data_IF_248381412466
#
_entry.id   IF_248381412466
#
_cell.length_a   1.000
_cell.length_b   1.000
_cell.length_c   1.000
_cell.angle_alpha   90.00
_cell.angle_beta   90.00
_cell.angle_gamma   90.00
#
_symmetry.space_group_name_H-M   'P 1'
#
loop_
_entity.id
_entity.type
_entity.pdbx_description
1 polymer ?
#
# COMPACT_ATOMS: atom_id res chain seq x y z
N UNK A 1 -6.29 2.24 25.05
CA UNK A 1 -5.92 1.98 23.62
C UNK A 1 -4.61 0.74 23.48
N UNK A 2 -5.87 0.09 22.09
CA UNK A 2 -4.36 -0.50 21.72
C UNK A 2 -3.40 -0.17 21.13
N UNK A 3 -1.79 -0.70 21.24
CA UNK A 3 -1.30 -0.28 21.08
C UNK A 3 -1.10 -1.00 19.61
N UNK A 4 -1.45 0.24 19.00
CA UNK A 4 -0.65 0.11 17.06
C UNK A 4 0.54 -0.45 16.86
N UNK A 5 0.72 -2.01 16.65
CA UNK A 5 2.17 -1.94 17.15
C UNK A 5 2.31 -3.23 15.47
N UNK A 6 3.34 -2.64 14.56
CA UNK A 6 3.71 -3.22 13.62
C UNK A 6 4.54 -4.40 13.46
N UNK A 7 4.21 -5.08 12.84
CA UNK A 7 5.73 -6.01 13.08
C UNK A 7 6.98 -5.76 12.04
N UNK A 8 6.56 -4.81 10.99
CA UNK A 8 7.62 -4.47 9.99
C UNK A 8 8.62 -3.30 10.86
N UNK A 9 8.68 -2.89 11.68
CA UNK A 9 9.25 -1.92 12.59
C UNK A 9 10.58 -3.12 13.15
N UNK A 10 10.05 -3.88 13.64
CA UNK A 10 10.77 -4.77 14.14
C UNK A 10 11.77 -5.79 13.06
N UNK A 11 11.66 -5.63 11.57
CA UNK A 11 12.53 -6.15 10.65
C UNK A 11 13.91 -5.22 10.70
N UNK A 12 15.00 -6.44 9.94
CA UNK A 12 16.14 -6.36 10.30
C UNK A 12 16.45 -5.29 9.02
N UNK A 13 15.42 -5.23 7.61
CA UNK A 13 15.87 -3.98 6.90
C UNK A 13 15.25 -2.52 7.35
N UNK A 14 14.13 -2.70 8.36
CA UNK A 14 13.76 -1.45 8.82
C UNK A 14 14.59 -0.59 9.86
N UNK A 15 15.03 -1.85 10.63
CA UNK A 15 16.07 -1.25 11.53
C UNK A 15 17.18 -0.54 11.37
N UNK A 16 17.62 -0.68 10.03
CA UNK A 16 19.28 -0.76 9.67
C UNK A 16 19.09 0.79 9.42
N UNK A 17 17.65 1.42 8.86
CA UNK A 17 17.68 2.19 8.32
C UNK A 17 17.13 3.41 9.29
N UNK A 18 17.15 2.95 10.93
CA UNK A 18 16.34 4.07 11.58
C UNK A 18 17.21 5.01 11.96
N UNK A 19 18.14 5.24 11.59
CA UNK A 19 19.59 5.95 11.63
C UNK A 19 19.38 7.30 10.76
N UNK A 20 18.67 6.92 9.95
CA UNK A 20 18.47 8.06 8.37
C UNK A 20 17.39 9.12 9.13
N UNK A 21 17.89 10.25 8.62
CA UNK A 21 16.63 11.31 8.75
C UNK A 21 15.82 11.61 8.19
N UNK A 22 14.42 12.37 7.84
CA UNK A 22 12.99 11.89 7.24
C UNK A 22 13.80 12.60 5.42
N UNK A 23 14.67 13.45 5.67
CA UNK A 23 15.08 14.10 4.38
C UNK A 23 15.72 13.02 3.61
N UNK A 24 16.49 12.26 4.18
CA UNK A 24 17.44 11.22 3.63
C UNK A 24 16.45 10.08 3.37
N UNK A 25 15.30 9.91 3.92
CA UNK A 25 14.63 8.58 3.71
C UNK A 25 13.37 9.15 2.61
N UNK A 26 12.94 10.53 2.49
CA UNK A 26 12.14 10.98 1.36
C UNK A 26 13.20 11.09 -0.09
N UNK A 27 14.16 11.27 0.52
CA UNK A 27 15.24 11.94 -0.89
C UNK A 27 15.77 10.13 -1.63
N UNK A 28 16.19 8.85 -0.36
CA UNK A 28 16.10 7.60 -1.07
C UNK A 28 14.49 6.86 -1.74
N UNK A 29 13.39 7.37 -1.17
CA UNK A 29 11.84 6.84 -1.42
C UNK A 29 12.00 7.19 -2.68
N UNK A 30 12.72 8.47 -3.17
CA UNK A 30 11.90 9.47 -4.55
C UNK A 30 12.83 8.82 -5.53
N UNK A 31 14.34 8.34 -5.10
CA UNK A 31 15.14 8.02 -6.26
C UNK A 31 15.55 6.14 -6.40
N UNK A 32 14.49 5.78 -5.42
CA UNK A 32 14.87 4.11 -5.82
C UNK A 32 13.54 3.41 -5.65
N UNK A 33 12.79 3.62 -6.55
CA UNK A 33 11.46 3.39 -6.91
C UNK A 33 11.12 1.92 -6.64
N UNK A 34 12.52 1.26 -6.98
CA UNK A 34 12.53 -0.22 -6.66
C UNK A 34 12.71 -1.00 -5.18
N UNK A 35 13.31 0.18 -4.49
CA UNK A 35 13.42 -0.68 -2.94
C UNK A 35 11.97 0.20 -2.09
N UNK A 36 11.31 -0.66 -1.32
CA UNK A 36 10.50 0.05 -0.76
C UNK A 36 10.42 -0.05 0.63
N UNK A 37 11.20 -0.52 1.38
CA UNK A 37 11.71 0.08 2.84
C UNK A 37 11.71 1.05 3.51
N UNK A 38 12.16 1.65 2.34
CA UNK A 38 11.98 3.53 2.99
C UNK A 38 11.06 4.02 3.24
N UNK A 39 10.03 3.56 2.61
CA UNK A 39 8.63 3.88 2.29
C UNK A 39 8.24 3.60 3.99
N UNK A 40 8.35 1.80 3.90
CA UNK A 40 8.07 1.41 5.27
C UNK A 40 8.62 2.14 6.69
N UNK A 41 9.66 2.45 6.51
CA UNK A 41 10.62 2.71 7.89
C UNK A 41 9.61 4.01 7.80
N UNK A 42 8.99 5.40 6.93
CA UNK A 42 8.23 6.36 7.15
C UNK A 42 7.42 5.94 7.34
N UNK A 43 6.51 4.97 7.06
CA UNK A 43 5.38 4.46 8.30
C UNK A 43 5.60 4.15 9.23
N UNK A 44 6.52 3.47 9.38
CA UNK A 44 6.41 2.68 10.96
C UNK A 44 6.76 4.04 11.83
N UNK A 45 7.70 4.88 11.52
CA UNK A 45 7.84 6.27 12.01
C UNK A 45 6.90 6.73 12.48
N UNK A 46 5.40 7.53 11.33
CA UNK A 46 4.46 8.27 11.04
C UNK A 46 3.06 7.17 11.77
N UNK A 47 3.09 6.23 11.54
CA UNK A 47 1.53 5.56 11.43
C UNK A 47 0.96 5.48 13.10
N UNK A 48 1.32 5.88 14.11
CA UNK A 48 0.87 6.33 15.35
C UNK A 48 0.40 7.57 15.39
N UNK A 49 1.22 8.75 14.66
CA UNK A 49 0.46 9.81 14.62
C UNK A 49 -0.68 10.07 14.03
N UNK A 50 -0.24 9.27 12.26
CA UNK A 50 -1.68 9.11 11.55
C UNK A 50 -3.16 8.49 12.12
N UNK A 51 -2.65 7.28 12.83
CA UNK A 51 -3.91 6.69 13.31
C UNK A 51 -4.66 7.22 14.22
N UNK A 52 -4.00 8.59 15.89
CA UNK A 52 -4.57 8.86 16.27
C UNK A 52 -5.19 9.87 15.75
N UNK A 53 -5.14 10.59 14.43
CA UNK A 53 -5.47 11.80 14.02
C UNK A 53 -7.02 10.81 13.25
N UNK A 54 -6.80 10.02 13.25
CA UNK A 54 -8.24 9.49 12.35
C UNK A 54 -9.18 8.96 13.41
N UNK A 55 -8.55 8.11 14.32
CA UNK A 55 -9.13 7.48 15.37
C UNK A 55 -10.19 9.00 16.18
N UNK A 56 -9.58 10.25 16.11
CA UNK A 56 -10.89 10.80 16.71
C UNK A 56 -11.57 11.47 15.70
N UNK A 57 -11.57 11.17 14.60
CA UNK A 57 -12.90 11.31 13.34
C UNK A 57 -13.50 10.52 12.84
N UNK A 58 -13.49 9.18 13.02
CA UNK A 58 -14.33 8.11 12.89
C UNK A 58 -14.95 7.23 14.05
N UNK A 59 -16.29 7.57 14.09
CA UNK A 59 -16.78 6.51 15.29
C UNK A 59 -16.72 4.59 15.11
N UNK A 60 -16.56 4.48 13.30
CA UNK A 60 -16.69 2.86 12.92
C UNK A 60 -14.79 2.61 13.56
N UNK A 61 -14.49 1.55 14.24
CA UNK A 61 -13.07 1.10 13.77
C UNK A 61 -12.93 0.09 13.05
N UNK A 62 -13.61 -0.04 11.68
CA UNK A 62 -13.33 -0.33 11.09
C UNK A 62 -13.54 0.53 9.54
N UNK A 63 -14.27 1.51 9.51
CA UNK A 63 -14.13 2.84 8.56
C UNK A 63 -12.46 3.74 9.06
N UNK A 64 -12.26 3.61 10.31
CA UNK A 64 -11.34 3.96 10.89
C UNK A 64 -9.93 3.64 9.97
N UNK A 65 -9.52 2.03 10.52
CA UNK A 65 -8.62 1.50 9.78
C UNK A 65 -8.80 1.45 8.09
N UNK A 66 -10.14 1.41 7.57
CA UNK A 66 -9.95 1.68 5.96
C UNK A 66 -9.67 3.17 5.53
N UNK A 67 -9.85 4.51 6.64
CA UNK A 67 -9.55 5.41 5.88
C UNK A 67 -7.81 5.44 6.35
N UNK A 68 -7.16 5.35 7.66
CA UNK A 68 -6.36 4.95 7.65
C UNK A 68 -5.14 4.26 6.37
N UNK A 69 -5.47 3.51 6.23
CA UNK A 69 -5.11 2.74 4.41
C UNK A 69 -5.79 3.78 3.43
N UNK A 70 -6.42 4.57 3.59
CA UNK A 70 -6.55 5.15 1.91
C UNK A 70 -5.21 6.58 2.42
N UNK A 71 -5.60 7.04 3.95
CA UNK A 71 -4.73 8.39 3.95
C UNK A 71 -3.15 7.50 3.35
N UNK A 72 -2.87 6.76 4.02
CA UNK A 72 -1.04 6.33 3.57
C UNK A 72 -1.51 6.53 2.34
N UNK A 73 -2.25 5.79 1.60
CA UNK A 73 -1.89 5.27 0.17
C UNK A 73 -1.89 6.52 -0.32
N UNK A 74 -2.64 7.49 -0.20
CA UNK A 74 -2.42 9.08 -0.60
C UNK A 74 -1.13 9.88 -0.59
N UNK A 75 -0.72 9.47 1.02
CA UNK A 75 0.58 9.79 1.09
C UNK A 75 2.02 8.95 0.98
N UNK A 76 1.63 7.91 0.57
CA UNK A 76 2.70 6.97 -0.42
C UNK A 76 2.83 7.91 -2.15
N UNK A 77 1.41 8.30 -2.69
CA UNK A 77 1.30 8.88 -3.72
C UNK A 77 2.09 10.50 -4.05
N UNK A 78 1.68 10.83 -2.89
CA UNK A 78 2.43 12.22 -2.89
C UNK A 78 4.04 12.74 -2.57
N UNK A 79 4.54 12.01 -1.76
CA UNK A 79 5.82 11.88 -0.91
C UNK A 79 6.59 11.75 -2.99
N UNK A 80 6.09 10.91 -4.09
CA UNK A 80 7.11 10.94 -5.05
C UNK A 80 6.83 12.51 -5.45
N UNK A 81 6.33 12.94 -5.93
CA UNK A 81 6.54 14.74 -5.75
C UNK A 81 6.73 15.41 -4.82
N UNK A 82 6.65 15.10 -3.88
CA UNK A 82 6.80 16.32 -2.51
C UNK A 82 8.58 16.94 -2.27
N UNK A 83 8.35 17.93 -2.27
CA UNK A 83 9.82 18.98 -2.29
C UNK A 83 9.81 19.66 -0.98
N UNK A 84 10.34 19.33 -0.14
CA UNK A 84 10.41 19.81 1.09
C UNK A 84 10.58 21.18 1.53
N UNK A 85 12.05 21.22 0.38
CA UNK A 85 12.89 22.16 0.43
C UNK A 85 12.51 23.67 -0.23
N UNK A 86 11.70 23.39 -1.38
CA UNK A 86 10.60 24.19 -2.04
C UNK A 86 9.28 25.01 -1.20
N UNK A 87 9.04 23.93 -0.29
CA UNK A 87 7.73 24.50 0.81
C UNK A 87 8.38 25.70 1.97
N UNK A 88 9.10 26.41 1.48
CA UNK A 88 9.75 27.21 2.46
C UNK A 88 8.82 28.55 2.65
N UNK A 89 7.86 28.21 3.22
CA UNK A 89 7.16 29.82 3.82
C UNK A 89 7.45 30.52 4.61
N UNK A 90 7.81 32.02 4.90
CA UNK A 90 8.32 32.24 5.81
C UNK A 90 8.54 32.49 7.00
N UNK A 91 7.75 31.77 8.24
CA UNK A 91 7.63 31.45 9.17
C UNK A 91 7.93 30.18 9.17
N UNK A 92 8.13 28.94 8.56
CA UNK A 92 8.48 27.74 8.97
C UNK A 92 9.01 26.76 7.86
N UNK A 93 10.16 26.04 7.88
CA UNK A 93 10.73 24.81 7.23
C UNK A 93 9.27 23.96 7.77
N UNK A 94 9.11 23.25 6.55
CA UNK A 94 8.17 22.48 6.60
C UNK A 94 8.88 20.71 6.45
N UNK A 95 8.64 20.37 8.13
CA UNK A 95 9.14 19.16 8.37
C UNK A 95 8.23 18.16 7.65
N UNK A 96 8.53 16.93 7.68
CA UNK A 96 7.90 15.79 6.90
C UNK A 96 6.72 15.28 7.84
N UNK A 97 6.54 15.45 9.06
CA UNK A 97 5.79 15.11 9.98
C UNK A 97 5.28 16.39 10.15
N UNK A 98 5.14 17.64 9.79
CA UNK A 98 3.96 18.21 9.37
C UNK A 98 3.53 18.57 8.07
N UNK A 99 4.28 17.69 7.18
CA UNK A 99 3.55 17.52 5.90
C UNK A 99 2.77 16.42 5.93
N UNK A 100 2.45 15.46 6.91
CA UNK A 100 2.35 14.08 6.53
C UNK A 100 0.65 14.52 7.85
N UNK A 101 1.18 15.19 8.81
CA UNK A 101 -0.40 15.77 9.55
C UNK A 101 -1.11 16.77 8.34
N UNK A 102 -0.54 17.50 8.24
CA UNK A 102 -1.74 18.25 6.87
C UNK A 102 -2.61 17.58 5.85
N UNK A 103 -1.41 16.66 5.36
CA UNK A 103 -2.12 15.47 4.15
C UNK A 103 -3.06 14.65 4.92
N UNK A 104 -2.97 14.31 6.25
CA UNK A 104 -3.97 13.37 7.01
C UNK A 104 -4.89 14.21 6.96
N UNK A 105 -5.07 15.54 7.52
CA UNK A 105 -6.48 16.54 7.93
C UNK A 105 -6.99 16.63 6.65
N UNK A 106 -6.37 17.10 5.81
CA UNK A 106 -6.86 17.32 4.25
C UNK A 106 -7.88 15.83 3.76
N UNK A 107 -7.41 14.70 3.99
CA UNK A 107 -8.49 13.18 4.03
C UNK A 107 -9.08 13.18 4.80
N UNK A 108 -9.14 13.41 6.36
CA UNK A 108 -10.21 13.75 6.74
C UNK A 108 -11.11 14.53 6.82
N UNK A 109 -11.08 15.11 6.54
CA UNK A 109 -11.88 16.49 6.12
C UNK A 109 -12.68 16.00 4.74
N UNK A 110 -11.89 15.10 3.79
CA UNK A 110 -12.47 15.14 2.21
C UNK A 110 -13.11 13.54 2.31
N UNK A 111 -12.95 12.59 3.29
CA UNK A 111 -13.25 11.69 3.30
C UNK A 111 -14.93 11.29 3.39
N UNK A 112 -15.26 10.67 2.20
CA UNK A 112 -16.74 9.85 2.39
C UNK A 112 -16.40 8.20 1.91
N UNK A 113 -16.71 7.81 3.21
CA UNK A 113 -16.42 6.65 3.69
C UNK A 113 -17.98 5.67 3.19
N UNK A 114 -17.25 4.19 2.65
CA UNK A 114 -18.61 3.81 2.59
C UNK A 114 -18.95 2.53 3.64
N UNK A 115 -20.38 2.36 3.50
CA UNK A 115 -21.04 1.65 4.86
C UNK A 115 -20.12 0.71 5.19
N UNK A 116 -20.14 0.59 6.32
CA UNK A 116 -18.73 -0.51 7.29
C UNK A 116 -19.00 -2.38 6.66
N UNK A 117 -20.45 -2.38 5.96
CA UNK A 117 -20.83 -3.73 5.62
C UNK A 117 -20.06 -4.19 4.23
N UNK A 118 -19.84 -2.94 3.77
CA UNK A 118 -19.15 -2.69 2.37
C UNK A 118 -17.55 -2.69 2.21
N UNK A 119 -17.02 -2.61 3.13
CA UNK A 119 -15.51 -2.69 3.58
C UNK A 119 -15.10 -3.95 3.56
N UNK A 120 -14.10 -4.32 2.87
CA UNK A 120 -13.47 -5.58 3.29
C UNK A 120 -11.72 -6.00 3.67
N UNK A 121 -11.68 -3.99 3.73
CA UNK A 121 -10.09 -4.32 4.08
C UNK A 121 -9.81 -4.83 5.88
N UNK A 122 -8.63 -5.23 5.72
CA UNK A 122 -8.14 -6.19 7.20
C UNK A 122 -6.64 -5.17 7.00
N UNK A 123 -6.61 -4.51 8.20
CA UNK A 123 -5.30 -3.53 8.22
C UNK A 123 -4.32 -4.84 8.98
N UNK A 124 -4.45 -5.54 9.34
CA UNK A 124 -3.82 -6.94 9.94
C UNK A 124 -3.04 -7.69 8.34
N UNK A 125 -4.01 -7.70 7.41
CA UNK A 125 -3.77 -8.97 6.36
C UNK A 125 -3.08 -7.59 5.37
N UNK A 126 -3.55 -6.56 5.48
CA UNK A 126 -2.84 -5.68 4.47
C UNK A 126 -2.58 -4.32 4.67
N UNK A 127 -1.71 -4.23 5.65
CA UNK A 127 -0.95 -3.37 5.89
C UNK A 127 -0.10 -2.18 5.14
N UNK A 128 -0.67 -0.88 5.38
CA UNK A 128 -0.75 0.21 4.45
C UNK A 128 0.78 -0.37 3.37
N UNK A 129 2.01 -0.10 4.43
CA UNK A 129 2.73 -0.04 2.67
C UNK A 129 2.64 -1.38 2.02
N UNK A 130 2.28 -3.08 2.71
CA UNK A 130 1.78 -3.72 1.59
C UNK A 130 0.78 -3.71 0.59
N UNK A 131 -0.09 -3.02 1.23
CA UNK A 131 -1.26 -2.87 0.17
C UNK A 131 -0.99 -1.38 -0.60
N UNK A 132 0.00 -0.36 -0.72
CA UNK A 132 0.63 0.25 -1.93
C UNK A 132 1.59 -0.34 -2.79
N UNK A 133 2.36 -1.25 -2.15
CA UNK A 133 2.75 -2.06 -3.71
C UNK A 133 2.40 -2.85 -4.07
N UNK A 134 1.28 -3.64 -3.86
CA UNK A 134 0.46 -4.32 -4.11
C UNK A 134 -0.43 -4.00 -5.20
N UNK A 135 -1.14 -2.48 -5.12
CA UNK A 135 -1.73 -1.88 -5.95
C UNK A 135 -0.79 -1.25 -6.73
N UNK A 136 0.17 -0.84 -7.04
CA UNK A 136 1.16 -0.38 -7.38
C UNK A 136 1.64 -1.56 -8.85
N UNK A 137 1.88 -2.78 -8.21
CA UNK A 137 2.22 -3.58 -8.81
C UNK A 137 0.78 -4.70 -9.63
N UNK A 138 -0.45 -4.14 -9.31
CA UNK A 138 -1.79 -4.19 -9.84
C UNK A 138 -2.08 -3.80 -11.37
N UNK A 139 -1.33 -1.99 -10.69
CA UNK A 139 -1.48 -1.27 -12.13
C UNK A 139 -0.59 -1.37 -13.21
N UNK A 140 0.18 -2.15 -13.37
CA UNK A 140 1.47 -2.84 -13.67
C UNK A 140 1.11 -4.44 -14.79
N UNK A 141 -0.21 -4.74 -14.33
CA UNK A 141 -0.49 -5.52 -15.06
C UNK A 141 -1.50 -5.72 -15.96
N UNK A 142 -1.23 -6.36 -16.80
CA UNK A 142 -2.48 -6.09 -18.18
C UNK A 142 -3.86 -6.23 -18.25
N UNK A 143 -4.65 -5.71 -18.46
CA UNK A 143 -6.04 -5.26 -18.21
C UNK A 143 -6.91 -6.77 -18.08
N UNK A 144 -6.48 -7.74 -18.72
CA UNK A 144 -7.30 -8.59 -18.88
C UNK A 144 -7.53 -9.29 -17.34
N UNK A 145 -5.55 -9.82 -17.41
CA UNK A 145 -5.26 -10.18 -16.57
C UNK A 145 -5.46 -9.78 -15.05
N UNK A 146 -5.60 -8.64 -14.94
CA UNK A 146 -5.89 -7.68 -13.91
C UNK A 146 -7.34 -7.93 -13.15
N UNK A 147 -8.19 -7.89 -14.28
CA UNK A 147 -9.98 -8.15 -13.96
C UNK A 147 -9.71 -9.33 -13.77
N UNK A 148 -9.23 -10.48 -14.19
CA UNK A 148 -9.00 -11.61 -13.68
C UNK A 148 -8.90 -11.85 -12.51
N UNK A 149 -7.79 -11.21 -11.95
CA UNK A 149 -7.30 -11.09 -10.29
C UNK A 149 -7.81 -10.75 -9.32
N UNK A 150 -9.24 -9.45 -9.63
CA UNK A 150 -9.50 -8.44 -8.82
C UNK A 150 -11.07 -9.97 -8.70
N UNK A 151 -11.27 -10.36 -9.67
CA UNK A 151 -12.82 -10.84 -9.71
C UNK A 151 -12.87 -12.31 -8.76
N UNK A 152 -11.06 -13.01 -9.08
CA UNK A 152 -11.26 -13.81 -8.15
C UNK A 152 -11.26 -13.80 -6.80
N UNK A 153 -10.13 -12.51 -6.83
CA UNK A 153 -9.55 -12.27 -5.00
C UNK A 153 -10.67 -11.42 -4.35
N UNK A 154 -11.06 -10.44 -4.71
CA UNK A 154 -12.63 -9.40 -4.03
C UNK A 154 -13.74 -10.15 -3.96
N UNK A 155 -14.47 -10.71 -5.40
CA UNK A 155 -15.77 -11.51 -5.28
C UNK A 155 -15.12 -12.54 -5.26
N UNK A 156 -14.35 -13.82 -4.56
CA UNK A 156 -14.16 -14.90 -4.75
C UNK A 156 -15.29 -15.57 -5.91
N UNK A 157 -15.13 -15.16 -6.93
CA UNK A 157 -15.83 -16.39 -7.96
C UNK A 157 -14.91 -17.00 -9.02
N UNK A 158 -15.42 -18.53 -8.81
CA UNK A 158 -14.96 -19.47 -9.16
C UNK A 158 -14.26 -19.40 -11.01
N UNK A 159 -13.20 -19.80 -11.07
CA UNK A 159 -13.01 -19.95 -13.02
C UNK A 159 -13.89 -19.90 -13.46
N UNK A 160 -15.16 -20.99 -12.84
CA UNK A 160 -16.22 -20.80 -14.15
C UNK A 160 -17.39 -19.79 -14.42
N UNK A 161 -17.47 -18.98 -12.97
CA UNK A 161 -17.78 -17.72 -13.36
C UNK A 161 -17.51 -16.87 -13.68
N UNK A 162 -16.06 -16.27 -13.65
CA UNK A 162 -15.53 -15.70 -14.36
C UNK A 162 -15.39 -15.98 -15.50
N UNK A 163 -15.10 -17.25 -16.46
CA UNK A 163 -15.19 -17.30 -17.79
C UNK A 163 -16.38 -17.47 -18.63
N UNK A 164 -17.58 -17.89 -17.63
CA UNK A 164 -18.97 -17.44 -18.42
C UNK A 164 -19.00 -15.99 -18.15
N UNK A 165 -18.30 -15.18 -17.33
CA UNK A 165 -18.78 -13.39 -17.27
C UNK A 165 -17.90 -12.62 -18.13
N UNK A 166 -16.84 -13.29 -18.66
CA UNK A 166 -16.01 -12.83 -20.19
C UNK A 166 -16.63 -13.23 -20.99
N UNK A 167 -16.78 -14.34 -21.17
CA UNK A 167 -17.80 -14.77 -22.62
C UNK A 167 -18.86 -13.80 -22.91
N UNK A 168 -19.53 -13.12 -21.94
CA UNK A 168 -21.13 -12.78 -22.12
C UNK A 168 -20.77 -11.34 -22.38
N UNK A 169 -19.01 -10.60 -21.98
CA UNK A 169 -18.69 -9.54 -22.65
C UNK A 169 -17.61 -9.95 -23.94
N UNK A 170 -17.84 -11.01 -24.11
CA UNK A 170 -16.73 -11.57 -25.96
C UNK A 170 -15.96 -11.74 -25.89
N UNK A 171 -15.38 -12.21 -24.81
CA UNK A 171 -14.18 -12.68 -24.60
C UNK A 171 -14.19 -14.14 -24.42
N UNK A 172 -13.23 -15.49 -25.45
CA UNK A 172 -13.35 -16.20 -25.69
C UNK A 172 -12.68 -17.20 -24.66
N UNK A 173 -12.92 -17.00 -23.46
CA UNK A 173 -11.71 -17.72 -22.65
C UNK A 173 -13.33 -18.76 -21.38
N UNK A 174 -12.23 -20.20 -22.03
CA UNK A 174 -12.61 -21.46 -21.36
C UNK A 174 -12.14 -21.19 -19.50
N UNK A 175 -12.56 -22.18 -18.46
CA UNK A 175 -12.57 -21.81 -17.08
C UNK A 175 -10.56 -22.32 -16.70
N UNK A 176 -10.14 -23.28 -17.78
CA UNK A 176 -8.90 -23.83 -17.77
C UNK A 176 -8.07 -22.58 -18.63
N UNK A 177 -8.28 -22.20 -19.09
CA UNK A 177 -7.56 -20.98 -19.49
C UNK A 177 -7.48 -19.73 -18.60
N UNK A 178 -8.91 -19.63 -17.79
CA UNK A 178 -8.84 -18.38 -16.42
C UNK A 178 -8.01 -19.24 -15.68
N UNK A 179 -7.71 -20.38 -15.01
CA UNK A 179 -6.74 -21.15 -14.51
C UNK A 179 -5.49 -20.73 -14.39
N UNK A 180 -4.95 -21.10 -15.66
CA UNK A 180 -3.57 -20.45 -16.25
C UNK A 180 -3.21 -19.29 -15.84
N UNK A 181 -4.17 -18.39 -16.24
CA UNK A 181 -3.98 -16.91 -16.07
C UNK A 181 -4.20 -16.40 -14.83
N UNK A 182 -4.81 -17.26 -13.71
CA UNK A 182 -4.76 -16.90 -12.41
C UNK A 182 -3.38 -17.01 -11.78
N UNK A 183 -2.65 -18.30 -12.49
CA UNK A 183 -1.60 -18.82 -11.94
C UNK A 183 -0.70 -17.62 -12.85
N UNK A 184 -0.72 -17.38 -14.04
CA UNK A 184 0.23 -16.80 -14.46
C UNK A 184 0.77 -15.37 -13.79
N UNK A 185 -0.95 -14.29 -12.91
CA UNK A 185 -0.97 -13.42 -13.08
C UNK A 185 -0.25 -13.10 -11.34
N UNK A 186 -0.56 -14.55 -10.53
CA UNK A 186 0.14 -14.30 -9.38
C UNK A 186 1.28 -14.33 -9.39
N UNK A 187 1.88 -14.64 -10.20
CA UNK A 187 3.66 -14.92 -10.35
C UNK A 187 3.86 -13.37 -10.85
N UNK A 188 3.34 -12.97 -12.06
CA UNK A 188 3.61 -11.57 -12.04
C UNK A 188 3.37 -10.61 -10.60
N UNK A 189 2.38 -10.64 -10.57
CA UNK A 189 2.23 -9.81 -9.34
C UNK A 189 3.21 -9.96 -8.25
N UNK A 190 3.34 -11.00 -8.22
CA UNK A 190 4.66 -11.96 -6.63
C UNK A 190 6.02 -10.47 -7.62
N UNK A 191 6.23 -11.02 -8.42
CA UNK A 191 7.47 -10.70 -8.98
C UNK A 191 7.91 -9.19 -9.11
N UNK A 192 6.45 -8.59 -9.60
CA UNK A 192 6.51 -6.77 -9.47
C UNK A 192 6.48 -6.14 -8.18
N UNK A 193 6.43 -6.77 -7.17
CA UNK A 193 6.65 -6.42 -5.66
C UNK A 193 7.93 -6.36 -5.48
N UNK A 194 8.84 -5.35 -5.01
CA UNK A 194 9.93 -4.76 -4.73
C UNK A 194 10.44 -6.16 -3.71
N UNK A 195 11.84 -6.47 -4.02
CA UNK A 195 12.21 -7.68 -3.09
C UNK A 195 12.11 -7.36 -1.73
N UNK A 196 12.63 -5.97 -1.13
CA UNK A 196 12.49 -5.90 -0.01
C UNK A 196 11.10 -5.63 0.74
N UNK A 197 10.29 -5.49 -0.09
CA UNK A 197 8.59 -5.98 0.39
C UNK A 197 8.18 -7.39 0.73
N UNK A 198 8.59 -8.15 -0.52
CA UNK A 198 8.65 -9.00 0.04
C UNK A 198 8.95 -9.55 0.81
N UNK A 199 10.28 -9.64 1.41
CA UNK A 199 11.28 -10.22 2.38
C UNK A 199 10.22 -9.39 3.64
N UNK A 200 10.08 -8.20 4.00
CA UNK A 200 9.31 -8.07 4.87
C UNK A 200 7.97 -8.42 5.33
N UNK A 201 7.28 -8.73 4.07
CA UNK A 201 5.86 -9.11 4.49
C UNK A 201 5.52 -10.38 4.23
N UNK A 202 5.62 -10.98 3.00
CA UNK A 202 5.84 -12.37 2.58
C UNK A 202 7.02 -13.59 2.97
N UNK A 203 7.38 -13.20 3.68
CA UNK A 203 8.37 -13.70 4.84
C UNK A 203 9.81 -14.66 3.30
N UNK A 204 10.03 -13.82 2.10
CA UNK A 204 11.09 -14.31 1.62
C UNK A 204 12.25 -13.83 1.88
N UNK A 205 13.38 -14.67 1.65
CA UNK A 205 14.36 -14.43 1.65
C UNK A 205 15.64 -13.34 0.48
N UNK A 206 15.83 -12.30 1.16
CA UNK A 206 16.47 -11.76 0.00
C UNK A 206 17.51 -12.49 -0.67
N UNK A 207 17.58 -12.47 -1.73
CA UNK A 207 18.68 -13.06 -2.57
C UNK A 207 19.87 -12.33 -2.97
N UNK A 208 20.59 -11.96 -1.87
CA UNK A 208 22.18 -11.25 -2.05
C UNK A 208 22.81 -11.22 -3.91
N UNK A 209 22.35 -10.71 -4.20
CA UNK A 209 23.22 -9.90 -4.98
C UNK A 209 24.04 -9.24 -4.70
N UNK A 210 25.52 -9.68 -5.11
CA UNK A 210 26.55 -8.71 -4.63
C UNK A 210 26.48 -7.60 -5.91
N UNK A 211 26.56 -6.64 -5.42
CA UNK A 211 27.12 -5.48 -6.22
C UNK A 211 28.58 -5.44 -5.81
#
# INVERSE_FOLDING_TARGET
>A
MQTLNFPEANHTLVKSLSHHSDQELLTLFQNHSDRGRYFVVVFCRYALIVYTLIGHSVKSPVQAEYLFALTWRHIFYEMRGLNLRNEKTADSETTLQNWIINVSAICINRAELPPVESIHYSLKDQPPPLWCYVGQALDQIEPLLRLIILMAQTFHWSETRIAAYLQAEGESISPSEVRMLLERGYKILETTIPEDIRAIYLGQTITQSTD
#
